data_IF_818114438158
#
_entry.id   IF_818114438158
#
_cell.length_a   1.000
_cell.length_b   1.000
_cell.length_c   1.000
_cell.angle_alpha   90.00
_cell.angle_beta   90.00
_cell.angle_gamma   90.00
#
_symmetry.space_group_name_H-M   'P 1'
#
loop_
_entity.id
_entity.type
_entity.pdbx_description
1 polymer ?
#
# COMPACT_ATOMS: atom_id res chain seq x y z
N UNK A 1 16.99 11.65 2.30
CA UNK A 1 17.14 10.17 1.32
C UNK A 1 15.67 10.38 0.71
N UNK A 2 15.24 10.75 -0.85
CA UNK A 2 13.81 10.38 -1.26
C UNK A 2 13.95 9.12 -2.16
N UNK A 3 12.60 8.62 -1.37
CA UNK A 3 11.95 7.38 -1.85
C UNK A 3 11.57 7.03 -3.48
N UNK A 4 12.97 6.30 -3.85
CA UNK A 4 12.32 5.77 -5.79
C UNK A 4 11.26 5.05 -5.57
N UNK A 5 10.69 4.30 -4.43
CA UNK A 5 9.46 3.10 -4.46
C UNK A 5 8.45 4.60 -4.71
N UNK A 6 8.42 5.48 -3.64
CA UNK A 6 7.36 6.92 -3.28
C UNK A 6 7.27 7.18 -4.83
N UNK A 7 8.19 7.35 -5.52
CA UNK A 7 8.70 8.25 -6.81
C UNK A 7 7.40 7.37 -7.99
N UNK A 8 8.20 6.03 -8.05
CA UNK A 8 7.33 5.24 -8.96
C UNK A 8 5.64 4.80 -8.75
N UNK A 9 5.54 4.81 -7.31
CA UNK A 9 3.98 4.42 -7.15
C UNK A 9 2.88 5.89 -7.60
N UNK A 10 3.80 7.06 -7.37
CA UNK A 10 2.36 8.15 -7.93
C UNK A 10 2.92 8.06 -9.30
N UNK A 11 4.12 7.89 -10.23
CA UNK A 11 3.99 7.84 -11.37
C UNK A 11 3.34 6.96 -11.96
N UNK A 12 3.05 5.66 -11.49
CA UNK A 12 2.19 4.51 -12.50
C UNK A 12 0.59 4.84 -11.78
N UNK A 13 0.63 5.17 -10.26
CA UNK A 13 -1.02 5.97 -10.04
C UNK A 13 -1.41 6.59 -10.97
N UNK A 14 -0.56 7.79 -11.71
CA UNK A 14 -0.92 8.64 -12.75
C UNK A 14 -0.92 7.83 -14.41
N UNK A 15 0.13 7.17 -14.56
CA UNK A 15 0.00 6.83 -16.04
C UNK A 15 -1.54 5.68 -15.49
N UNK A 16 -1.51 4.69 -15.08
CA UNK A 16 -2.49 4.27 -15.11
C UNK A 16 -4.06 4.01 -14.39
N UNK A 17 -4.31 5.38 -13.80
CA UNK A 17 -5.48 6.21 -13.11
C UNK A 17 -6.35 5.41 -13.88
N UNK A 18 -7.43 5.59 -13.85
CA UNK A 18 -8.50 4.70 -14.28
C UNK A 18 -8.69 3.00 -14.44
N UNK A 19 -7.76 2.44 -14.13
CA UNK A 19 -7.52 0.65 -13.52
C UNK A 19 -7.46 0.59 -12.57
N UNK A 20 -8.37 -0.32 -12.34
CA UNK A 20 -8.14 -1.33 -11.22
C UNK A 20 -6.93 -2.06 -10.93
N UNK A 21 -6.79 -1.92 -9.68
CA UNK A 21 -5.13 -2.44 -8.79
C UNK A 21 -5.09 -3.17 -8.23
N UNK A 22 -4.26 -3.90 -7.48
CA UNK A 22 -4.27 -4.97 -6.51
C UNK A 22 -2.65 -5.01 -6.44
N UNK A 23 -2.78 -4.56 -4.96
CA UNK A 23 -1.72 -4.63 -4.39
C UNK A 23 -0.82 -5.84 -3.85
N UNK A 24 0.00 -6.07 -3.18
CA UNK A 24 0.95 -7.13 -2.70
C UNK A 24 0.41 -8.63 -2.81
N UNK A 25 0.37 -8.88 -3.96
CA UNK A 25 -0.37 -9.98 -4.48
C UNK A 25 0.75 -10.96 -4.57
N UNK A 26 0.24 -12.09 -3.78
CA UNK A 26 0.64 -13.50 -4.17
C UNK A 26 -0.07 -14.75 -4.98
N UNK A 27 -0.58 -14.50 -6.26
CA UNK A 27 -1.16 -15.93 -6.95
C UNK A 27 -0.87 -17.25 -6.27
N UNK A 28 -2.07 -17.77 -6.16
CA UNK A 28 -1.87 -19.40 -5.97
C UNK A 28 -0.51 -20.06 -7.03
N UNK A 29 -0.83 -19.87 -8.52
CA UNK A 29 -0.22 -20.14 -9.74
C UNK A 29 1.30 -19.35 -9.78
N UNK A 30 1.80 -18.33 -8.92
CA UNK A 30 2.78 -17.71 -9.04
C UNK A 30 3.93 -18.50 -7.71
N UNK A 31 4.21 -19.89 -8.26
CA UNK A 31 5.45 -20.22 -7.32
C UNK A 31 6.55 -20.74 -7.76
N UNK A 32 7.72 -20.56 -7.21
CA UNK A 32 8.50 -21.00 -7.95
C UNK A 32 8.81 -22.16 -7.96
N UNK A 33 8.98 -23.08 -9.01
CA UNK A 33 9.55 -24.63 -9.44
C UNK A 33 10.62 -25.39 -8.91
N UNK A 34 11.62 -24.54 -9.06
CA UNK A 34 12.81 -25.23 -8.18
C UNK A 34 12.61 -25.18 -6.33
N UNK A 35 12.15 -24.21 -5.68
CA UNK A 35 11.84 -23.76 -4.14
C UNK A 35 10.60 -23.91 -3.80
N UNK A 36 9.11 -24.16 -4.43
CA UNK A 36 7.82 -24.42 -4.27
C UNK A 36 7.93 -23.14 -3.19
N UNK A 37 8.46 -22.15 -3.16
CA UNK A 37 7.70 -20.94 -2.81
C UNK A 37 7.09 -19.46 -3.79
N UNK A 38 5.83 -19.42 -2.78
CA UNK A 38 5.14 -18.24 -3.35
C UNK A 38 5.94 -17.19 -3.74
N UNK A 39 6.00 -16.34 -4.98
CA UNK A 39 6.17 -14.92 -5.55
C UNK A 39 5.53 -14.05 -5.22
N UNK A 40 5.88 -13.14 -5.03
CA UNK A 40 4.65 -11.76 -4.80
C UNK A 40 5.24 -10.73 -6.21
N UNK A 41 3.81 -10.37 -6.49
CA UNK A 41 4.04 -9.22 -7.55
C UNK A 41 3.36 -7.83 -6.29
N UNK A 42 4.05 -6.21 -6.78
CA UNK A 42 3.24 -5.28 -5.90
C UNK A 42 2.52 -4.62 -5.93
N UNK A 43 1.91 -4.45 -7.77
CA UNK A 43 0.68 -4.01 -8.23
C UNK A 43 0.67 -5.25 -9.59
N UNK A 44 -0.82 -5.49 -9.15
CA UNK A 44 -1.27 -5.63 -10.62
C UNK A 44 -2.41 -5.40 -10.80
N UNK A 45 -2.53 -5.28 -12.21
CA UNK A 45 -3.85 -4.39 -13.03
C UNK A 45 -4.60 -5.26 -13.61
N UNK A 46 -5.32 -5.81 -13.14
CA UNK A 46 -6.45 -7.46 -14.18
C UNK A 46 -6.89 -7.35 -15.21
N UNK A 47 -7.43 -6.50 -15.49
CA UNK A 47 -8.15 -5.88 -16.88
C UNK A 47 -7.33 -5.64 -18.00
N UNK A 48 -5.93 -5.07 -17.77
CA UNK A 48 -5.07 -5.21 -18.51
C UNK A 48 -3.98 -6.26 -18.96
N UNK A 49 -3.99 -7.37 -17.98
CA UNK A 49 -3.04 -8.21 -17.67
C UNK A 49 -1.97 -7.84 -17.73
N UNK A 50 -1.48 -6.71 -16.32
CA UNK A 50 0.28 -5.79 -16.38
C UNK A 50 0.04 -6.08 -15.04
N UNK A 51 1.48 -6.52 -14.86
CA UNK A 51 1.74 -6.46 -13.30
C UNK A 51 3.06 -6.00 -13.11
N UNK A 52 3.59 -5.20 -12.32
CA UNK A 52 5.00 -4.51 -11.90
C UNK A 52 5.43 -5.02 -10.31
N UNK A 53 6.41 -5.27 -10.09
CA UNK A 53 6.95 -5.61 -9.58
C UNK A 53 9.05 -4.55 -9.02
N UNK A 54 8.66 -4.06 -8.13
CA UNK A 54 9.46 -3.27 -7.50
C UNK A 54 10.89 -3.46 -6.94
N UNK A 55 11.98 -4.07 -7.21
CA UNK A 55 13.64 -4.16 -7.07
C UNK A 55 14.44 -3.15 -6.17
N UNK A 56 15.12 -3.89 -5.69
CA UNK A 56 16.21 -3.19 -4.58
C UNK A 56 15.82 -2.77 -3.39
N UNK A 57 14.54 -3.48 -3.48
CA UNK A 57 14.21 -3.11 -1.45
C UNK A 57 14.35 -4.16 -0.65
N UNK A 58 16.01 -4.06 0.02
CA UNK A 58 16.44 -4.65 1.09
C UNK A 58 15.87 -4.37 2.31
N UNK A 59 14.76 -5.66 2.91
CA UNK A 59 14.41 -4.64 4.02
C UNK A 59 15.33 -5.43 5.12
N UNK A 60 15.69 -4.24 6.07
CA UNK A 60 16.93 -4.09 7.09
C UNK A 60 17.95 -4.03 6.94
N UNK A 61 18.55 -4.61 5.80
CA UNK A 61 19.77 -4.64 5.61
C UNK A 61 20.88 -3.78 5.16
N UNK A 62 21.94 -3.45 5.65
CA UNK A 62 22.85 -2.29 4.87
C UNK A 62 23.22 -3.06 3.49
N UNK A 63 22.92 -2.08 2.20
CA UNK A 63 23.24 -2.31 0.89
C UNK A 63 24.57 -3.27 1.14
N UNK A 64 24.85 -4.28 0.93
CA UNK A 64 26.07 -5.52 0.58
C UNK A 64 25.93 -5.78 -1.24
N UNK A 65 26.98 -5.98 -1.85
CA UNK A 65 27.23 -6.93 -2.62
C UNK A 65 26.88 -8.14 -2.72
N UNK A 66 25.90 -8.99 -3.29
CA UNK A 66 25.83 -10.15 -3.25
C UNK A 66 26.69 -11.06 -3.69
N UNK A 67 26.85 -12.07 -3.13
CA UNK A 67 27.67 -13.41 -4.05
C UNK A 67 27.14 -13.66 -5.48
N UNK A 68 28.27 -14.08 -5.91
CA UNK A 68 27.73 -14.58 -7.18
C UNK A 68 26.53 -15.65 -7.44
N UNK A 69 27.16 -16.42 -6.49
CA UNK A 69 25.56 -17.61 -6.06
C UNK A 69 24.32 -16.92 -5.76
N UNK A 70 24.63 -15.86 -5.08
CA UNK A 70 23.43 -15.10 -4.26
C UNK A 70 22.63 -14.04 -5.87
N UNK A 71 23.82 -13.71 -6.72
CA UNK A 71 23.10 -12.91 -7.67
C UNK A 71 22.46 -14.27 -8.50
N UNK A 72 22.67 -15.36 -8.83
CA UNK A 72 22.54 -16.68 -9.83
C UNK A 72 21.38 -16.85 -9.35
N UNK A 73 21.02 -16.84 -8.24
CA UNK A 73 19.66 -17.41 -7.63
C UNK A 73 18.66 -16.48 -7.36
N UNK A 74 19.14 -15.25 -7.36
CA UNK A 74 18.32 -13.96 -7.75
C UNK A 74 17.69 -13.56 -9.41
N UNK A 75 18.30 -13.87 -10.45
CA UNK A 75 18.20 -14.13 -11.25
C UNK A 75 17.32 -15.03 -11.83
N UNK A 76 17.54 -16.75 -11.34
CA UNK A 76 16.58 -17.65 -11.28
C UNK A 76 15.18 -17.02 -10.84
N UNK A 77 15.26 -16.80 -9.68
CA UNK A 77 13.73 -15.97 -8.74
C UNK A 77 13.24 -15.49 -9.91
N UNK A 78 14.06 -14.27 -10.52
CA UNK A 78 13.30 -13.61 -11.48
C UNK A 78 12.61 -13.69 -13.07
N UNK A 79 13.09 -14.88 -13.51
CA UNK A 79 13.44 -15.61 -14.61
C UNK A 79 12.37 -16.47 -14.55
N UNK A 80 11.77 -16.98 -13.61
CA UNK A 80 10.62 -17.91 -12.96
C UNK A 80 9.43 -16.97 -13.44
N UNK A 81 9.99 -15.63 -12.25
CA UNK A 81 8.39 -15.02 -12.00
C UNK A 81 7.88 -14.11 -13.30
N UNK A 82 9.02 -13.92 -14.58
CA UNK A 82 8.36 -13.48 -15.78
C UNK A 82 8.61 -14.59 -16.67
N UNK A 83 8.30 -15.71 -16.41
CA UNK A 83 7.32 -16.92 -17.32
C UNK A 83 6.85 -17.75 -16.75
N UNK A 84 6.39 -17.40 -15.40
CA UNK A 84 5.19 -17.43 -15.07
C UNK A 84 3.97 -16.72 -15.43
N UNK A 85 3.99 -15.33 -15.10
CA UNK A 85 3.50 -14.33 -15.71
C UNK A 85 3.18 -14.42 -16.92
N UNK A 86 4.09 -14.57 -18.23
CA UNK A 86 3.70 -15.34 -19.08
C UNK A 86 3.04 -15.91 -19.93
N UNK A 87 3.01 -16.57 -19.02
CA UNK A 87 2.02 -17.91 -19.21
C UNK A 87 0.69 -17.77 -18.51
N UNK A 88 0.71 -17.23 -17.66
CA UNK A 88 -0.89 -16.60 -17.20
C UNK A 88 -1.23 -15.43 -18.24
N UNK A 89 -0.84 -14.93 -19.27
CA UNK A 89 -1.14 -13.91 -19.65
C UNK A 89 -0.89 -12.34 -19.08
N UNK A 90 0.23 -12.62 -18.32
CA UNK A 90 0.61 -10.98 -17.21
C UNK A 90 1.83 -10.58 -18.00
N UNK A 91 1.57 -9.65 -18.15
CA UNK A 91 3.43 -8.81 -18.61
C UNK A 91 3.74 -8.45 -17.29
N UNK A 92 5.47 -8.44 -17.19
CA UNK A 92 5.50 -8.24 -15.89
C UNK A 92 6.48 -6.83 -16.27
N UNK A 93 6.37 -5.59 -15.48
CA UNK A 93 7.69 -5.10 -15.58
C UNK A 93 8.26 -5.20 -14.48
N UNK A 94 9.67 -5.10 -14.25
CA UNK A 94 10.27 -4.84 -13.38
C UNK A 94 11.39 -3.66 -13.14
N UNK A 95 11.14 -2.75 -11.93
CA UNK A 95 11.49 -1.44 -11.53
C UNK A 95 12.63 -1.84 -10.75
N UNK A 96 13.94 -1.29 -10.80
CA UNK A 96 14.84 -0.83 -10.15
C UNK A 96 14.56 0.66 -9.38
N UNK A 97 13.89 0.63 -8.32
CA UNK A 97 14.10 1.91 -7.56
C UNK A 97 15.11 2.34 -6.87
N UNK A 98 16.49 1.61 -7.09
CA UNK A 98 17.50 2.24 -6.43
C UNK A 98 18.37 2.58 -7.72
N UNK A 99 17.60 1.83 -9.00
CA UNK A 99 18.11 2.21 -10.72
C UNK A 99 18.33 3.97 -10.64
N UNK A 100 19.75 4.63 -11.08
CA UNK A 100 19.77 5.90 -11.26
C UNK A 100 19.69 6.18 -13.57
N UNK A 101 18.70 5.37 -13.52
CA UNK A 101 18.00 5.34 -15.21
C UNK A 101 16.78 5.29 -15.03
N UNK A 102 15.78 6.20 -15.05
CA UNK A 102 14.55 6.61 -15.26
C UNK A 102 13.94 6.27 -16.47
N UNK A 103 14.68 6.28 -17.68
CA UNK A 103 14.98 5.85 -19.28
C UNK A 103 14.52 4.73 -19.20
N UNK A 104 15.63 3.87 -19.21
CA UNK A 104 14.52 2.24 -19.09
C UNK A 104 13.56 2.09 -18.71
N UNK A 105 13.40 2.69 -17.38
CA UNK A 105 12.06 2.03 -17.08
C UNK A 105 10.55 2.45 -17.82
N UNK A 106 10.91 3.83 -18.14
CA UNK A 106 9.72 4.75 -19.29
C UNK A 106 10.09 3.65 -20.49
N UNK A 107 10.97 3.21 -21.06
CA UNK A 107 10.97 2.03 -22.17
C UNK A 107 10.32 1.00 -22.01
N UNK A 108 10.51 0.66 -20.81
CA UNK A 108 10.03 -0.98 -20.69
C UNK A 108 8.23 -0.55 -20.26
N UNK A 109 8.24 0.14 -19.76
CA UNK A 109 6.28 0.53 -19.67
C UNK A 109 5.96 1.11 -21.08
N UNK A 110 6.45 1.41 -22.05
CA UNK A 110 6.24 1.88 -22.96
C UNK A 110 5.87 0.32 -24.10
N UNK A 111 6.71 -0.34 -23.59
CA UNK A 111 6.79 -1.57 -24.63
C UNK A 111 5.97 -2.54 -23.85
N UNK A 112 5.92 -2.20 -22.69
CA UNK A 112 4.71 -2.92 -21.75
C UNK A 112 3.12 -2.49 -22.17
N UNK A 113 3.18 -1.04 -22.80
CA UNK A 113 1.60 -0.35 -22.67
C UNK A 113 1.23 -1.18 -23.93
N UNK A 114 2.32 -0.94 -25.27
CA UNK A 114 2.38 -1.14 -26.27
C UNK A 114 2.00 -3.29 -26.98
N UNK A 115 2.39 -3.91 -25.81
CA UNK A 115 2.09 -5.17 -26.07
C UNK A 115 0.79 -5.78 -25.52
N UNK A 116 -0.12 -4.83 -24.20
CA UNK A 116 -1.06 -4.93 -23.69
C UNK A 116 -2.06 -3.99 -24.73
N UNK A 117 -2.27 -2.87 -25.71
CA UNK A 117 -2.54 -3.00 -26.29
C UNK A 117 -3.22 -3.41 -27.36
N UNK A 118 -1.75 -4.81 -28.19
CA UNK A 118 -2.05 -5.54 -29.37
C UNK A 118 -2.43 -6.90 -28.71
N UNK A 119 -2.68 -7.15 -27.28
CA UNK A 119 -3.09 -7.60 -26.89
C UNK A 119 -4.89 -7.93 -26.85
N UNK A 120 -5.19 -6.95 -26.44
CA UNK A 120 -6.41 -6.49 -26.41
C UNK A 120 -7.13 -6.24 -27.65
N UNK A 121 -6.55 -5.68 -28.84
CA UNK A 121 -6.89 -5.86 -30.20
C UNK A 121 -7.73 -6.80 -30.52
N UNK A 122 -6.31 -8.27 -30.18
CA UNK A 122 -6.34 -9.71 -30.55
C UNK A 122 -6.87 -10.52 -29.56
N UNK A 123 -7.75 -9.57 -28.50
CA UNK A 123 -8.54 -11.04 -27.45
C UNK A 123 -9.92 -10.66 -28.02
N UNK A 124 -10.91 -12.20 -28.02
CA UNK A 124 -11.78 -12.30 -28.08
C UNK A 124 -12.93 -11.62 -27.49
N UNK A 125 -13.11 -10.50 -26.67
CA UNK A 125 -13.95 -10.02 -25.83
C UNK A 125 -14.91 -9.07 -27.01
N UNK A 126 -15.69 -8.26 -26.42
CA UNK A 126 -17.17 -7.75 -27.10
C UNK A 126 -16.19 -6.65 -27.63
N UNK A 127 -16.65 -6.13 -28.77
CA UNK A 127 -16.43 -4.83 -29.21
C UNK A 127 -15.99 -3.51 -28.69
N UNK A 128 -17.15 -3.70 -27.95
CA UNK A 128 -17.53 -1.96 -27.19
C UNK A 128 -16.67 -2.07 -25.74
N UNK A 129 -16.15 -3.06 -25.60
CA UNK A 129 -15.60 -3.51 -24.46
C UNK A 129 -13.96 -3.15 -24.98
N UNK A 130 -13.62 -4.01 -25.82
CA UNK A 130 -12.38 -3.59 -26.63
C UNK A 130 -11.80 -2.45 -26.88
N UNK A 131 -12.27 -1.47 -27.60
CA UNK A 131 -12.90 0.00 -27.72
C UNK A 131 -12.59 0.64 -26.10
N UNK A 132 -13.19 0.48 -25.50
CA UNK A 132 -13.04 1.34 -24.09
C UNK A 132 -11.52 1.07 -23.04
N UNK A 133 -10.94 -0.41 -23.26
CA UNK A 133 -9.81 -0.27 -22.65
C UNK A 133 -8.76 0.14 -23.78
N UNK A 134 -8.83 0.04 -25.10
CA UNK A 134 -8.02 0.34 -26.03
C UNK A 134 -7.83 2.06 -25.94
N UNK A 135 -8.72 2.86 -25.42
CA UNK A 135 -8.84 4.08 -25.51
C UNK A 135 -8.74 4.44 -23.96
N UNK A 136 -8.24 3.90 -22.91
CA UNK A 136 -8.07 4.32 -21.67
C UNK A 136 -6.35 3.75 -21.49
N UNK A 137 -6.07 2.80 -22.42
CA UNK A 137 -4.44 2.14 -22.24
C UNK A 137 -3.56 3.39 -23.40
N UNK A 138 -4.66 4.28 -24.55
CA UNK A 138 -4.10 5.14 -25.27
C UNK A 138 -3.92 5.98 -24.30
N UNK A 139 -5.10 6.42 -23.06
CA UNK A 139 -4.76 7.91 -22.14
C UNK A 139 -3.45 7.40 -21.33
N UNK A 140 -3.03 6.31 -21.39
CA UNK A 140 -1.96 5.73 -20.25
C UNK A 140 -0.70 5.90 -20.97
N UNK A 141 -0.64 5.45 -22.06
CA UNK A 141 0.41 5.86 -23.11
C UNK A 141 0.90 7.46 -23.44
N UNK A 142 -0.03 8.54 -23.82
CA UNK A 142 0.04 9.57 -23.61
C UNK A 142 0.37 10.29 -22.34
N UNK A 143 -0.20 9.95 -20.92
CA UNK A 143 0.45 10.49 -20.06
C UNK A 143 1.82 9.88 -19.36
N UNK A 144 2.03 8.66 -19.72
CA UNK A 144 3.38 7.87 -20.04
C UNK A 144 4.48 8.84 -20.25
N UNK A 145 4.27 9.72 -21.34
CA UNK A 145 5.02 10.44 -22.79
C UNK A 145 5.11 11.55 -21.75
N UNK A 146 4.53 12.13 -22.06
CA UNK A 146 4.08 13.62 -20.62
C UNK A 146 5.50 13.86 -19.89
N UNK A 147 4.75 12.42 -18.66
CA UNK A 147 5.64 12.58 -17.51
C UNK A 147 7.19 11.71 -17.82
N UNK A 148 7.25 11.20 -19.09
CA UNK A 148 8.65 10.85 -19.08
C UNK A 148 9.56 11.96 -19.86
N UNK A 149 8.91 13.44 -20.38
CA UNK A 149 9.36 14.50 -20.89
C UNK A 149 10.01 15.62 -20.08
N UNK A 150 9.54 15.07 -18.91
CA UNK A 150 9.84 16.01 -17.36
C UNK A 150 10.86 15.14 -16.88
N UNK A 151 10.79 14.14 -16.52
CA UNK A 151 11.62 12.99 -16.26
C UNK A 151 12.93 12.86 -16.60
N UNK A 152 13.77 13.12 -16.54
CA UNK A 152 15.16 12.80 -17.34
C UNK A 152 16.13 12.17 -16.76
N UNK A 153 16.64 12.82 -15.23
CA UNK A 153 17.77 12.72 -14.94
C UNK A 153 16.87 11.96 -13.55
N UNK A 154 17.53 11.36 -12.45
CA UNK A 154 16.93 10.59 -11.19
C UNK A 154 16.63 11.59 -10.15
N UNK A 155 17.38 12.61 -9.85
CA UNK A 155 16.80 13.99 -9.48
C UNK A 155 15.59 14.37 -9.80
N UNK A 156 14.21 14.16 -11.11
CA UNK A 156 13.25 14.76 -11.08
C UNK A 156 12.53 13.86 -10.62
N UNK A 157 12.47 12.34 -10.16
CA UNK A 157 11.87 11.76 -9.73
C UNK A 157 11.19 12.59 -8.41
N UNK A 158 12.15 13.52 -7.42
CA UNK A 158 11.98 13.56 -6.13
C UNK A 158 10.37 14.28 -5.77
N UNK A 159 10.32 15.17 -7.53
CA UNK A 159 8.71 15.77 -6.89
C UNK A 159 7.77 14.77 -7.41
N UNK A 160 7.64 13.52 -7.93
CA UNK A 160 6.68 12.68 -7.30
C UNK A 160 6.73 11.56 -6.59
N UNK A 161 7.75 11.55 -5.80
CA UNK A 161 8.24 11.24 -4.41
C UNK A 161 7.36 11.66 -3.53
N UNK A 162 7.45 13.20 -3.75
CA UNK A 162 6.53 14.37 -2.65
C UNK A 162 5.22 14.22 -3.01
N UNK A 163 4.90 14.45 -4.19
CA UNK A 163 3.45 13.97 -4.08
C UNK A 163 2.76 12.74 -3.90
N UNK A 164 3.69 11.78 -3.82
CA UNK A 164 2.95 11.09 -3.12
C UNK A 164 2.81 10.34 -2.08
N UNK A 165 3.36 11.64 -0.93
CA UNK A 165 3.47 11.42 0.45
C UNK A 165 2.43 12.71 0.56
N UNK A 166 1.84 13.73 -0.49
CA UNK A 166 0.76 14.50 0.02
C UNK A 166 -0.48 13.83 -0.62
N UNK A 167 -0.44 12.48 -1.33
CA UNK A 167 -1.70 11.47 -1.91
C UNK A 167 -1.75 10.74 -0.17
N UNK A 168 -1.01 10.33 -0.05
CA UNK A 168 -0.92 9.40 1.54
C UNK A 168 -1.74 10.01 2.53
N UNK A 169 -0.85 11.33 3.05
CA UNK A 169 -1.41 12.18 4.15
C UNK A 169 -2.81 12.62 3.81
N UNK A 170 -3.25 13.12 2.65
CA UNK A 170 -4.58 13.36 2.30
C UNK A 170 -5.67 12.04 2.41
N UNK A 171 -5.50 10.82 1.76
CA UNK A 171 -6.23 9.44 1.72
C UNK A 171 -6.01 9.29 3.90
N UNK A 172 -5.09 9.54 4.73
CA UNK A 172 -4.87 8.96 5.86
C UNK A 172 -6.16 10.03 6.38
N UNK A 173 -6.00 11.16 6.06
CA UNK A 173 -6.61 12.07 6.80
C UNK A 173 -8.48 12.18 6.46
N UNK A 174 -8.84 11.45 5.09
CA UNK A 174 -9.89 10.87 4.83
C UNK A 174 -10.29 10.17 5.62
N UNK A 175 -9.47 8.87 5.76
CA UNK A 175 -9.65 7.83 6.42
C UNK A 175 -10.48 7.66 8.12
N UNK A 176 -9.07 8.78 8.40
CA UNK A 176 -9.83 9.40 9.86
C UNK A 176 -10.96 9.71 10.16
N UNK A 177 -11.89 10.88 9.11
CA UNK A 177 -12.64 11.71 9.13
C UNK A 177 -14.17 10.38 8.97
N UNK A 178 -13.66 9.26 8.31
CA UNK A 178 -14.54 8.15 7.81
C UNK A 178 -14.76 7.26 9.03
N UNK A 179 -13.83 6.96 9.91
CA UNK A 179 -13.85 6.13 10.80
C UNK A 179 -15.21 6.67 12.04
N UNK A 180 -16.35 5.93 11.86
CA UNK A 180 -17.33 6.42 13.19
C UNK A 180 -16.72 5.97 14.29
N UNK A 181 -16.49 7.13 15.09
CA UNK A 181 -15.84 6.82 16.38
C UNK A 181 -17.01 5.83 17.40
N UNK A 182 -16.22 4.22 17.11
CA UNK A 182 -16.85 3.52 17.82
C UNK A 182 -16.70 3.44 19.70
N UNK A 183 -17.53 4.63 19.95
CA UNK A 183 -17.44 4.98 21.36
C UNK A 183 -18.11 3.92 22.00
N UNK A 184 -17.38 2.93 22.72
CA UNK A 184 -18.24 1.89 23.50
C UNK A 184 -18.01 2.73 24.79
N UNK A 185 -19.52 3.59 25.11
CA UNK A 185 -19.96 3.61 26.17
C UNK A 185 -19.78 2.54 26.86
N UNK A 186 -19.44 2.67 28.12
CA UNK A 186 -19.41 1.45 29.42
C UNK A 186 -20.35 2.84 30.74
N UNK A 187 -21.75 2.28 30.70
CA UNK A 187 -22.61 2.84 31.37
C UNK A 187 -21.50 2.16 33.33
N UNK A 188 -20.42 3.26 33.53
CA UNK A 188 -20.21 3.36 34.81
C UNK A 188 -21.42 3.89 36.20
N UNK A 189 -21.24 2.84 37.51
CA UNK A 189 -21.33 3.39 38.29
C UNK A 189 -20.05 3.65 39.60
N UNK A 190 -20.53 4.65 40.57
CA UNK A 190 -19.65 4.87 41.54
C UNK A 190 -19.60 3.44 42.26
N UNK A 191 -18.26 3.05 43.02
CA UNK A 191 -18.25 1.64 43.25
C UNK A 191 -17.58 0.92 42.40
N UNK A 192 -18.07 0.61 41.17
CA UNK A 192 -17.86 -0.24 40.47
C UNK A 192 -15.90 -0.66 39.96
N UNK A 193 -15.71 -1.50 39.91
CA UNK A 193 -14.60 -2.20 39.54
C UNK A 193 -14.15 -2.18 38.32
N UNK A 194 -13.17 -1.63 37.81
CA UNK A 194 -12.75 -1.10 36.20
C UNK A 194 -11.21 -1.85 36.27
N UNK A 195 -10.65 -2.13 35.25
CA UNK A 195 -9.48 -2.18 34.84
C UNK A 195 -9.20 -1.43 33.38
N UNK A 196 -7.89 -0.50 33.81
CA UNK A 196 -7.83 0.19 32.93
C UNK A 196 -6.34 -0.17 32.18
N UNK A 197 -5.97 -0.29 30.68
CA UNK A 197 -4.90 -1.03 30.33
C UNK A 197 -3.46 -0.39 30.69
N UNK A 198 -3.50 0.43 30.92
CA UNK A 198 -2.50 1.61 31.04
C UNK A 198 -2.00 1.42 32.70
N UNK A 199 -3.24 1.63 33.84
CA UNK A 199 -3.58 2.50 35.13
C UNK A 199 -3.35 0.58 36.21
N UNK A 200 -3.93 -0.42 35.57
CA UNK A 200 -4.49 -1.65 36.20
C UNK A 200 -5.53 -1.50 36.96
N UNK A 201 -6.36 -2.47 37.86
CA UNK A 201 -7.10 -2.07 38.45
C UNK A 201 -7.56 -1.25 39.45
N UNK A 202 -8.72 -0.94 39.61
CA UNK A 202 -9.02 -0.06 40.24
C UNK A 202 -10.69 0.37 40.75
N UNK A 203 -11.32 1.11 41.17
CA UNK A 203 -12.71 1.68 41.32
C UNK A 203 -13.22 2.87 41.02
N UNK A 204 -14.04 3.15 40.44
CA UNK A 204 -15.00 4.49 40.53
C UNK A 204 -15.08 5.40 41.73
N UNK A 205 -15.00 6.68 41.82
CA UNK A 205 -14.70 6.90 43.31
C UNK A 205 -16.03 8.38 43.00
N UNK A 206 -15.99 9.13 41.44
CA UNK A 206 -16.91 9.72 41.76
C UNK A 206 -17.42 9.93 39.96
N UNK A 207 -18.53 10.03 39.45
CA UNK A 207 -18.99 10.24 38.26
C UNK A 207 -19.84 11.92 38.15
N UNK A 208 -19.59 12.45 37.07
CA UNK A 208 -19.63 13.94 37.30
C UNK A 208 -20.04 14.63 35.82
N UNK A 209 -20.78 15.22 35.48
CA UNK A 209 -21.34 15.83 33.74
C UNK A 209 -20.69 17.60 33.73
N UNK A 210 -20.34 17.41 32.69
CA UNK A 210 -19.76 19.06 32.70
C UNK A 210 -20.21 19.31 31.08
N UNK A 211 -19.48 20.37 30.87
CA UNK A 211 -20.03 20.97 29.00
C UNK A 211 -19.61 20.04 28.12
N UNK A 212 -18.74 19.28 28.54
CA UNK A 212 -17.74 17.88 27.32
C UNK A 212 -18.40 17.03 27.39
N UNK A 213 -19.24 16.40 28.11
CA UNK A 213 -19.89 15.08 28.49
C UNK A 213 -19.61 14.59 29.98
N UNK A 214 -19.59 13.23 30.56
CA UNK A 214 -19.81 12.69 31.31
C UNK A 214 -18.47 12.07 31.54
N UNK A 215 -17.61 12.26 32.74
CA UNK A 215 -16.35 12.61 33.51
C UNK A 215 -16.26 11.36 34.58
N UNK A 216 -14.96 10.53 34.56
CA UNK A 216 -15.26 9.76 35.48
C UNK A 216 -14.08 9.53 36.32
N UNK A 217 -14.07 9.58 37.44
CA UNK A 217 -12.87 9.58 38.68
C UNK A 217 -12.40 7.96 38.83
N UNK A 218 -11.47 7.42 38.92
CA UNK A 218 -11.22 6.34 39.14
C UNK A 218 -9.60 5.98 40.09
N UNK A 219 -10.01 5.84 41.81
CA UNK A 219 -8.82 5.14 42.42
C UNK A 219 -8.27 3.79 41.90
N UNK A 220 -7.20 4.28 41.08
CA UNK A 220 -6.16 3.15 41.23
C UNK A 220 -5.51 2.37 42.49
N UNK A 221 -5.23 0.87 42.40
CA UNK A 221 -4.43 0.56 43.60
C UNK A 221 -3.35 1.13 44.06
N UNK A 222 -2.74 1.93 43.23
CA UNK A 222 -1.49 3.02 43.11
C UNK A 222 -1.53 3.94 44.25
N UNK A 223 -2.88 3.89 44.76
CA UNK A 223 -3.66 5.03 45.82
C UNK A 223 -3.89 6.19 45.19
N UNK A 224 -3.83 6.55 43.33
CA UNK A 224 -3.76 7.76 42.40
C UNK A 224 -5.05 7.55 42.39
N UNK A 225 -5.56 8.97 42.31
CA UNK A 225 -7.19 9.35 41.70
C UNK A 225 -6.86 9.66 40.20
N UNK A 226 -7.64 9.39 39.09
CA UNK A 226 -7.47 9.75 37.90
C UNK A 226 -9.34 9.84 37.24
N UNK A 227 -9.10 11.43 36.74
CA UNK A 227 -10.56 11.47 36.30
C UNK A 227 -10.39 11.51 34.17
N UNK A 228 -11.52 10.93 33.57
CA UNK A 228 -11.18 10.39 32.88
C UNK A 228 -13.08 10.57 31.88
N UNK A 229 -12.31 11.48 30.68
CA UNK A 229 -13.89 11.66 29.83
C UNK A 229 -14.55 10.29 29.46
N UNK A 230 -15.57 9.48 29.63
CA UNK A 230 -16.08 8.23 29.61
C UNK A 230 -16.16 7.69 28.52
N UNK A 231 -16.50 9.15 26.90
CA UNK A 231 -16.22 8.87 26.02
C UNK A 231 -14.72 8.27 25.36
N UNK A 232 -13.90 8.97 26.08
CA UNK A 232 -12.64 8.19 25.32
C UNK A 232 -11.88 7.36 25.82
N UNK A 233 -12.47 6.84 27.23
CA UNK A 233 -11.73 5.57 27.72
C UNK A 233 -12.57 4.57 27.42
N UNK A 234 -13.57 4.04 26.69
CA UNK A 234 -14.54 2.76 26.40
C UNK A 234 -13.67 1.79 25.85
N UNK A 235 -12.26 2.04 24.92
CA UNK A 235 -11.66 0.66 24.27
C UNK A 235 -10.48 0.71 25.57
N UNK A 236 -10.18 1.69 26.87
CA UNK A 236 -9.64 1.11 27.91
C UNK A 236 -9.78 1.21 29.17
N UNK A 237 -10.38 0.95 29.35
CA UNK A 237 -11.38 1.09 30.90
C UNK A 237 -12.40 0.14 30.85
N UNK A 238 -12.21 -0.89 31.47
CA UNK A 238 -13.43 -2.49 31.45
C UNK A 238 -13.82 -2.43 32.38
N UNK A 239 -15.44 -2.04 32.72
CA UNK A 239 -15.48 -2.99 33.94
C UNK A 239 -15.52 -4.42 34.22
N UNK A 240 -15.12 -4.56 35.48
CA UNK A 240 -15.22 -5.73 36.43
C UNK A 240 -16.50 -5.65 37.04
N UNK A 241 -17.17 -7.23 36.38
CA UNK A 241 -18.26 -7.95 37.06
C UNK A 241 -18.09 -8.19 38.24
#
# INVERSE_FOLDING_TARGET
MWNGLSAWREILARVLEGFAVQHDVMPGWLVNPETNRRLKLDMVYPEIGLAIRFQGLQVGARPRRLSLEEEHQQQQRDQARVLLCREHGIRLVQIDVLGNEPASVFQELRAALSDVTRRIAQSHSAQPRKAALIERVSAARSRLEEISRRVRRPQDLRVYADLWHDRQFIADAAASESQPADTIEHAYTTGMAVRHADFGDGYVVSIREDATGRLVTVMFEDGVQRTFAAHLVGKKMIPRL
#
